data_IF_786075123332
#
_entry.id   IF_786075123332
#
_cell.length_a   1.000
_cell.length_b   1.000
_cell.length_c   1.000
_cell.angle_alpha   90.00
_cell.angle_beta   90.00
_cell.angle_gamma   90.00
#
_symmetry.space_group_name_H-M   'P 1'
#
loop_
_entity.id
_entity.type
_entity.pdbx_description
1 polymer ?
#
# COMPACT_ATOMS: atom_id res chain seq x y z
N UNK A 1 -2.47 16.16 15.36
CA UNK A 1 -2.33 14.92 15.32
C UNK A 1 -2.06 14.28 13.64
N UNK A 2 -1.04 13.75 13.09
CA UNK A 2 -0.86 13.57 12.00
C UNK A 2 0.66 12.23 11.76
N UNK A 3 0.18 10.99 12.37
CA UNK A 3 0.43 9.86 11.84
C UNK A 3 0.82 9.71 10.51
N UNK A 4 1.00 10.64 9.34
CA UNK A 4 1.24 10.69 8.35
C UNK A 4 2.09 9.07 8.33
N UNK A 5 1.35 8.14 7.63
CA UNK A 5 2.28 6.51 7.99
C UNK A 5 3.46 7.16 7.29
N UNK A 6 5.01 6.41 7.51
CA UNK A 6 5.94 6.85 7.38
C UNK A 6 6.22 6.06 6.10
N UNK A 7 5.99 5.39 5.24
CA UNK A 7 5.89 5.23 4.06
C UNK A 7 5.05 5.51 3.25
N UNK A 8 5.13 6.65 2.55
CA UNK A 8 4.09 7.06 1.46
C UNK A 8 3.99 5.91 0.47
N UNK A 9 2.31 5.94 0.04
CA UNK A 9 1.85 5.23 -1.06
C UNK A 9 2.89 5.64 -2.06
N UNK A 10 3.54 6.19 -2.67
CA UNK A 10 4.08 6.03 -3.50
C UNK A 10 5.52 5.09 -3.79
N UNK A 11 6.12 5.46 -2.46
CA UNK A 11 7.57 4.51 -2.37
C UNK A 11 7.49 2.72 -2.45
N UNK A 12 5.73 2.25 -2.03
CA UNK A 12 5.00 1.32 -1.83
C UNK A 12 5.09 0.62 -3.24
N UNK A 13 4.37 1.48 -4.31
CA UNK A 13 4.36 1.27 -5.32
C UNK A 13 5.70 0.88 -6.10
N UNK A 14 6.97 1.81 -6.12
CA UNK A 14 7.88 2.07 -6.58
C UNK A 14 8.45 0.49 -6.44
N UNK A 15 8.56 0.14 -5.15
CA UNK A 15 8.95 -1.15 -4.67
C UNK A 15 8.29 -2.30 -5.13
N UNK A 16 7.36 -2.26 -5.60
CA UNK A 16 6.45 -3.31 -6.24
C UNK A 16 6.64 -3.62 -7.44
N UNK A 17 6.94 -2.48 -8.48
CA UNK A 17 7.45 -2.09 -9.86
C UNK A 17 8.74 -2.54 -9.87
N UNK A 18 9.86 -1.80 -9.06
CA UNK A 18 11.11 -2.84 -9.03
C UNK A 18 11.24 -4.08 -9.11
N UNK A 19 10.43 -4.53 -8.06
CA UNK A 19 10.34 -6.31 -7.78
C UNK A 19 10.05 -6.91 -9.29
N UNK A 20 8.78 -6.32 -9.55
CA UNK A 20 7.97 -6.94 -11.07
C UNK A 20 9.33 -6.51 -12.26
N UNK A 21 9.91 -5.22 -12.41
CA UNK A 21 11.04 -5.32 -13.32
C UNK A 21 12.16 -6.39 -13.10
N UNK A 22 12.30 -7.29 -12.12
CA UNK A 22 13.52 -7.72 -11.25
C UNK A 22 13.88 -7.08 -11.59
N UNK A 23 14.56 -5.68 -10.95
CA UNK A 23 15.60 -5.21 -11.16
C UNK A 23 16.20 -4.68 -9.39
N UNK A 24 15.30 -5.10 -8.54
CA UNK A 24 15.62 -5.02 -6.92
C UNK A 24 14.73 -6.35 -6.52
N UNK A 25 15.81 -7.38 -5.55
CA UNK A 25 15.03 -8.62 -4.99
C UNK A 25 14.63 -8.09 -3.66
N UNK A 26 13.26 -9.09 -3.67
CA UNK A 26 12.57 -8.38 -1.91
C UNK A 26 13.86 -8.21 -1.12
N UNK A 27 15.06 -8.69 -0.83
CA UNK A 27 15.77 -8.59 0.56
C UNK A 27 16.66 -7.03 -0.04
N UNK A 28 16.99 -6.88 -1.03
CA UNK A 28 17.13 -5.35 -1.64
C UNK A 28 16.25 -4.21 -0.65
N UNK A 29 15.04 -4.59 -1.39
CA UNK A 29 13.85 -3.55 -1.04
C UNK A 29 13.82 -3.13 0.51
N UNK A 30 13.99 -4.42 0.96
CA UNK A 30 13.78 -4.80 2.74
C UNK A 30 14.29 -4.30 3.14
N UNK A 31 16.16 -4.12 3.03
CA UNK A 31 17.06 -3.27 3.89
C UNK A 31 17.25 -1.88 2.92
N UNK A 32 16.54 -1.24 1.82
CA UNK A 32 16.62 0.01 1.49
C UNK A 32 15.28 0.62 2.33
N UNK A 33 14.23 -0.10 2.30
CA UNK A 33 13.35 0.84 2.87
C UNK A 33 13.16 0.32 4.53
N UNK A 34 13.53 -0.64 4.44
CA UNK A 34 13.91 -0.76 6.09
C UNK A 34 12.46 -1.39 6.75
N UNK A 35 12.20 -2.63 5.71
CA UNK A 35 10.19 -3.02 5.74
C UNK A 35 10.73 -4.60 5.77
N UNK A 36 9.97 -5.00 6.32
CA UNK A 36 10.16 -6.81 6.22
C UNK A 36 9.36 -7.51 4.97
N UNK A 37 10.12 -8.32 4.31
CA UNK A 37 10.16 -8.64 3.01
C UNK A 37 8.23 -9.23 3.32
N UNK A 38 7.69 -10.12 4.42
CA UNK A 38 5.97 -10.25 4.59
C UNK A 38 5.31 -8.92 4.06
N UNK A 39 5.55 -8.19 4.57
CA UNK A 39 4.97 -6.78 4.01
C UNK A 39 5.29 -6.45 2.54
N UNK A 40 6.24 -6.27 1.97
CA UNK A 40 6.53 -6.65 0.65
C UNK A 40 5.67 -7.86 -0.34
N UNK A 41 5.47 -8.45 0.31
CA UNK A 41 4.73 -9.75 -0.33
C UNK A 41 3.12 -9.52 -0.88
N UNK A 42 2.92 -9.10 0.60
CA UNK A 42 0.99 -8.47 0.90
C UNK A 42 1.27 -7.07 -0.22
N UNK A 43 1.92 -6.65 -0.31
CA UNK A 43 1.68 -5.34 -1.16
C UNK A 43 1.90 -5.79 -2.70
N UNK A 44 3.11 -6.73 -3.45
CA UNK A 44 2.76 -7.26 -4.29
C UNK A 44 1.67 -8.18 -5.13
N UNK A 45 0.76 -8.96 -3.63
CA UNK A 45 -0.69 -9.70 -3.89
C UNK A 45 -1.43 -8.22 -4.08
N UNK A 46 -1.49 -7.09 -3.15
CA UNK A 46 -2.39 -6.15 -3.47
C UNK A 46 -2.36 -5.43 -4.87
N UNK A 47 -1.33 -5.60 -5.48
CA UNK A 47 -1.06 -4.98 -6.83
C UNK A 47 -1.21 -6.20 -7.90
N UNK A 48 -1.48 -7.02 -7.60
CA UNK A 48 -1.81 -8.25 -8.62
C UNK A 48 -3.13 -8.02 -8.30
N UNK A 49 -4.19 -8.04 -7.56
CA UNK A 49 -5.37 -8.07 -7.36
C UNK A 49 -6.14 -6.87 -7.64
N UNK A 50 -5.55 -5.00 -7.61
CA UNK A 50 -6.24 -4.24 -7.68
C UNK A 50 -5.52 -2.96 -8.35
N UNK A 51 -3.93 -3.11 -8.78
CA UNK A 51 -3.57 -2.97 -9.47
C UNK A 51 -2.43 -2.06 -8.34
N UNK A 52 -2.02 -0.73 -9.25
CA UNK A 52 -1.60 0.31 -8.11
C UNK A 52 -2.93 0.99 -7.07
N UNK A 53 -3.95 1.14 -7.27
CA UNK A 53 -4.72 1.91 -6.36
C UNK A 53 -5.33 0.64 -5.50
N UNK A 54 -4.55 -0.55 -5.27
CA UNK A 54 -4.91 -1.17 -3.84
C UNK A 54 -3.85 -0.77 -3.32
N UNK A 55 -2.52 0.21 -3.53
CA UNK A 55 -1.82 0.27 -2.60
C UNK A 55 -1.60 1.75 -2.46
N UNK A 56 -2.41 2.55 -3.42
CA UNK A 56 -3.21 3.94 -2.98
C UNK A 56 -3.86 3.26 -1.59
N UNK A 57 -3.41 3.85 -1.21
CA UNK A 57 -4.59 3.46 0.58
C UNK A 57 -5.75 4.65 0.34
N UNK A 58 -6.51 4.86 -0.05
CA UNK A 58 -7.95 5.77 -0.40
C UNK A 58 -8.29 4.68 1.15
N UNK A 59 -8.49 6.08 1.71
CA UNK A 59 -9.13 5.78 3.10
C UNK A 59 -10.31 5.28 3.38
N UNK A 60 -10.09 3.91 3.18
CA UNK A 60 -11.48 3.43 3.85
C UNK A 60 -11.60 3.34 4.97
N UNK A 61 -10.97 4.39 6.06
CA UNK A 61 -11.38 5.21 6.70
C UNK A 61 -12.22 6.10 6.87
N UNK A 62 -12.95 6.06 5.42
CA UNK A 62 -14.76 6.33 5.43
C UNK A 62 -14.95 5.10 6.73
N UNK A 63 -14.40 5.99 7.83
CA UNK A 63 -16.14 5.80 8.86
C UNK A 63 -17.21 5.57 8.29
N UNK A 64 -17.66 4.54 8.08
CA UNK A 64 -19.18 4.63 7.70
C UNK A 64 -19.89 5.88 7.31
N UNK A 65 -20.18 6.68 6.68
CA UNK A 65 -20.54 7.71 6.28
C UNK A 65 -21.86 7.86 6.79
N UNK A 66 -22.39 7.53 8.18
CA UNK A 66 -23.70 7.60 8.25
C UNK A 66 -24.45 8.75 7.89
N UNK A 67 -24.48 8.84 6.62
CA UNK A 67 -25.23 9.50 6.57
C UNK A 67 -26.82 8.96 5.69
N UNK A 68 -26.78 7.42 5.39
CA UNK A 68 -27.47 6.47 5.49
C UNK A 68 -28.60 6.54 6.83
N UNK A 69 -29.29 7.66 7.69
CA UNK A 69 -30.18 7.60 7.94
C UNK A 69 -31.06 8.58 7.17
N UNK A 70 -31.83 7.44 6.14
CA UNK A 70 -33.23 7.66 5.58
C UNK A 70 -34.06 8.18 6.35
N UNK A 71 -34.81 9.32 6.12
CA UNK A 71 -36.08 9.88 6.67
C UNK A 71 -36.74 8.57 7.59
N UNK A 72 -37.25 9.26 8.42
CA UNK A 72 -39.02 8.52 8.93
C UNK A 72 -39.21 9.74 9.79
#
# INVERSE_FOLDING_TARGET
MSRKSKVSTEIKVQAVEDYLRDIKSLSEISNELNIYKSAISAWVRKYKTFGKEGLLNKGYNTSYSAQLKTQA
#
